data_IF_815880704399
#
_entry.id   IF_815880704399
#
_cell.length_a   1.000
_cell.length_b   1.000
_cell.length_c   1.000
_cell.angle_alpha   90.00
_cell.angle_beta   90.00
_cell.angle_gamma   90.00
#
_symmetry.space_group_name_H-M   'P 1'
#
loop_
_entity.id
_entity.type
_entity.pdbx_description
1 polymer ?
#
# COMPACT_ATOMS: atom_id res chain seq x y z
N UNK A 1 -9.66 34.29 69.23
CA UNK A 1 -8.48 33.87 68.80
C UNK A 1 -8.68 32.84 67.54
N UNK A 2 -8.49 32.87 66.55
CA UNK A 2 -8.10 32.30 65.38
C UNK A 2 -6.71 31.55 65.76
N UNK A 3 -5.98 30.44 65.02
CA UNK A 3 -6.59 29.43 64.25
C UNK A 3 -5.80 28.57 64.68
N UNK A 4 -6.47 26.89 64.07
CA UNK A 4 -5.72 25.56 63.59
C UNK A 4 -6.05 24.70 62.07
N UNK A 5 -6.15 24.83 61.17
CA UNK A 5 -5.61 23.78 59.77
C UNK A 5 -7.26 23.26 59.52
N UNK A 6 -7.75 23.42 58.32
CA UNK A 6 -8.88 22.37 58.27
C UNK A 6 -7.45 21.42 56.88
N UNK A 7 -7.72 20.06 56.94
CA UNK A 7 -7.14 18.99 56.63
C UNK A 7 -6.92 18.99 55.35
N UNK A 8 -6.04 18.59 54.56
CA UNK A 8 -5.83 18.41 53.10
C UNK A 8 -7.28 17.05 52.37
N UNK A 9 -7.87 17.93 51.52
CA UNK A 9 -8.77 17.24 50.55
C UNK A 9 -7.58 15.93 49.75
N UNK A 10 -7.51 15.11 49.98
CA UNK A 10 -7.01 14.02 49.09
C UNK A 10 -8.17 13.91 47.80
N UNK A 11 -7.36 14.87 46.75
CA UNK A 11 -7.78 14.37 45.71
C UNK A 11 -7.27 13.15 44.75
N UNK A 12 -8.03 12.02 45.13
CA UNK A 12 -8.02 10.78 44.48
C UNK A 12 -7.83 11.10 43.17
N UNK A 13 -6.82 10.93 42.27
CA UNK A 13 -6.25 11.35 41.13
C UNK A 13 -6.23 9.75 40.22
N UNK A 14 -7.46 9.35 39.59
CA UNK A 14 -7.13 8.06 39.21
C UNK A 14 -6.04 7.75 38.53
N UNK A 15 -5.32 6.14 39.01
CA UNK A 15 -4.39 5.52 38.29
C UNK A 15 -5.42 5.14 37.18
N UNK A 16 -4.65 4.67 35.48
CA UNK A 16 -4.61 4.03 34.86
C UNK A 16 -4.72 4.88 33.52
N UNK A 17 -3.58 4.96 32.67
CA UNK A 17 -3.77 4.92 31.62
C UNK A 17 -2.45 4.01 30.77
N UNK A 18 -2.66 2.51 30.92
CA UNK A 18 -2.08 1.28 30.48
C UNK A 18 -2.09 1.53 28.74
N UNK A 19 -1.25 1.49 28.64
CA UNK A 19 -0.83 1.19 26.62
C UNK A 19 -1.06 -0.27 26.21
N UNK A 20 -1.29 -1.20 27.21
CA UNK A 20 -1.04 -2.31 26.93
C UNK A 20 -2.78 -2.83 26.29
N UNK A 21 -4.07 -2.44 26.47
CA UNK A 21 -4.43 -2.87 26.08
C UNK A 21 -5.19 -1.84 24.54
N UNK A 22 -4.20 -1.08 23.92
CA UNK A 22 -4.32 -0.88 22.65
C UNK A 22 -3.23 -1.81 21.65
N UNK A 23 -2.36 -2.58 22.13
CA UNK A 23 -1.51 -3.20 20.94
C UNK A 23 -2.30 -4.66 21.19
N UNK A 24 -2.81 -5.44 22.07
CA UNK A 24 -3.78 -6.48 21.86
C UNK A 24 -4.90 -6.58 20.50
N UNK A 25 -5.38 -5.33 21.00
CA UNK A 25 -6.95 -5.08 20.17
C UNK A 25 -6.28 -5.31 18.38
N UNK A 26 -5.04 -4.31 17.95
CA UNK A 26 -4.44 -3.83 17.16
C UNK A 26 -4.04 -5.45 16.70
N UNK A 27 -3.54 -6.03 17.51
CA UNK A 27 -2.88 -7.71 16.48
C UNK A 27 -3.85 -8.44 16.49
N UNK A 28 -4.84 -8.73 17.21
CA UNK A 28 -5.81 -9.51 16.90
C UNK A 28 -7.02 -8.81 15.76
N UNK A 29 -7.58 -7.64 15.45
CA UNK A 29 -8.09 -6.76 13.95
C UNK A 29 -7.07 -7.12 12.88
N UNK A 30 -5.75 -6.93 13.07
CA UNK A 30 -4.63 -7.33 11.93
C UNK A 30 -5.09 -8.96 11.99
N UNK A 31 -4.73 -9.93 12.47
CA UNK A 31 -5.18 -11.43 12.36
C UNK A 31 -6.71 -11.50 11.82
N UNK A 32 -7.44 -10.57 12.17
CA UNK A 32 -8.55 -11.17 11.44
C UNK A 32 -9.00 -10.78 10.26
N UNK A 33 -8.32 -9.42 9.87
CA UNK A 33 -7.98 -9.24 8.04
C UNK A 33 -7.02 -10.07 7.54
N UNK A 34 -6.11 -10.91 7.45
CA UNK A 34 -5.70 -11.66 7.04
C UNK A 34 -6.05 -13.12 7.00
N UNK A 35 -6.87 -13.37 7.88
CA UNK A 35 -7.55 -14.66 8.16
C UNK A 35 -8.53 -14.31 6.67
N UNK A 36 -9.16 -13.66 6.24
CA UNK A 36 -10.28 -13.09 5.09
C UNK A 36 -9.26 -13.13 3.90
N UNK A 37 -7.88 -12.75 3.92
CA UNK A 37 -7.41 -12.65 2.45
C UNK A 37 -6.66 -14.52 2.60
N UNK A 38 -6.86 -15.10 3.18
CA UNK A 38 -6.13 -16.35 3.34
C UNK A 38 -6.66 -17.79 2.28
N UNK A 39 -6.77 -16.85 1.46
CA UNK A 39 -7.09 -18.07 0.01
C UNK A 39 -6.06 -19.10 -0.11
N UNK A 40 -6.05 -20.37 -0.02
CA UNK A 40 -4.58 -21.27 0.01
C UNK A 40 -5.49 -22.08 -0.75
N UNK A 41 -5.33 -22.57 -2.05
CA UNK A 41 -5.39 -23.67 -2.92
C UNK A 41 -4.51 -24.25 -3.55
N UNK A 42 -4.70 -25.31 -4.59
CA UNK A 42 -3.98 -25.68 -5.95
C UNK A 42 -3.13 -25.09 -6.88
N UNK A 43 -2.00 -25.69 -7.35
CA UNK A 43 -1.81 -24.60 -8.73
C UNK A 43 -2.68 -24.53 -9.64
N UNK A 44 -3.63 -26.17 -9.61
CA UNK A 44 -4.55 -26.15 -10.84
C UNK A 44 -5.59 -25.08 -10.02
N UNK A 45 -6.29 -24.70 -9.26
CA UNK A 45 -7.47 -23.59 -8.59
C UNK A 45 -6.79 -22.56 -8.81
N UNK A 46 -5.68 -22.31 -8.81
CA UNK A 46 -4.92 -21.00 -9.32
C UNK A 46 -4.91 -20.69 -10.68
N UNK A 47 -4.50 -21.84 -11.16
CA UNK A 47 -4.59 -21.57 -12.77
C UNK A 47 -5.63 -20.93 -13.09
N UNK A 48 -7.12 -21.67 -12.70
CA UNK A 48 -8.42 -21.50 -12.80
C UNK A 48 -8.89 -19.88 -12.59
N UNK A 49 -8.61 -19.38 -11.68
CA UNK A 49 -8.70 -18.09 -11.64
C UNK A 49 -8.26 -17.25 -12.63
N UNK A 50 -6.71 -17.83 -12.82
CA UNK A 50 -5.99 -16.73 -13.95
C UNK A 50 -6.79 -16.77 -15.29
N UNK A 51 -7.32 -18.03 -15.47
CA UNK A 51 -8.00 -18.20 -16.60
C UNK A 51 -9.36 -17.25 -16.89
N UNK A 52 -9.95 -17.21 -15.64
CA UNK A 52 -11.22 -16.68 -15.38
C UNK A 52 -10.67 -15.04 -15.38
N UNK A 53 -9.96 -14.40 -14.69
CA UNK A 53 -9.21 -13.34 -14.60
C UNK A 53 -7.83 -13.43 -14.35
N UNK A 54 -7.39 -12.99 -15.97
CA UNK A 54 -5.60 -12.92 -16.53
C UNK A 54 -4.85 -11.51 -15.41
N UNK A 55 -5.74 -10.67 -14.91
CA UNK A 55 -5.15 -9.29 -14.25
C UNK A 55 -4.47 -10.03 -12.83
N UNK A 56 -4.49 -11.08 -12.15
CA UNK A 56 -4.28 -11.81 -11.42
C UNK A 56 -2.66 -11.56 -11.93
N UNK A 57 -2.31 -12.37 -12.86
CA UNK A 57 -0.96 -12.71 -12.94
C UNK A 57 -0.22 -11.59 -13.69
N UNK A 58 -0.74 -9.85 -13.66
CA UNK A 58 -0.53 -8.77 -14.05
C UNK A 58 1.28 -8.94 -14.03
N UNK A 59 2.01 -7.63 -14.42
CA UNK A 59 3.10 -7.54 -13.96
C UNK A 59 2.86 -6.68 -13.03
N UNK A 60 4.08 -6.29 -12.08
CA UNK A 60 4.45 -5.59 -11.00
C UNK A 60 4.30 -4.01 -11.34
N UNK A 61 4.55 -3.62 -12.67
CA UNK A 61 4.49 -2.16 -13.13
C UNK A 61 2.97 -2.11 -13.44
N UNK A 62 2.12 -3.10 -13.95
CA UNK A 62 0.73 -3.13 -14.13
C UNK A 62 0.15 -2.85 -12.82
N UNK A 63 0.31 -3.26 -11.83
CA UNK A 63 -0.44 -3.42 -10.62
C UNK A 63 -0.16 -2.31 -10.07
N UNK A 64 0.97 -1.23 -9.74
CA UNK A 64 0.91 -0.22 -9.84
C UNK A 64 0.72 0.86 -10.16
N UNK A 65 0.26 0.83 -11.60
CA UNK A 65 -0.13 2.14 -12.68
C UNK A 65 -1.83 1.58 -12.14
N UNK A 66 -2.44 0.43 -12.48
CA UNK A 66 -3.82 -0.01 -11.84
C UNK A 66 -4.04 0.70 -10.91
N UNK A 67 -2.83 0.46 -9.52
CA UNK A 67 -3.35 1.31 -8.15
C UNK A 67 -3.25 2.59 -8.59
N UNK A 68 -2.34 3.49 -9.31
CA UNK A 68 -2.43 4.82 -9.59
C UNK A 68 -3.53 5.20 -9.65
N UNK A 69 -4.10 4.75 -11.14
CA UNK A 69 -5.47 4.97 -11.67
C UNK A 69 -6.40 4.71 -10.90
N UNK A 70 -6.93 3.45 -9.99
CA UNK A 70 -7.93 3.28 -9.31
C UNK A 70 -8.05 4.17 -8.14
N UNK A 71 -7.33 5.06 -7.73
CA UNK A 71 -7.48 6.28 -6.76
C UNK A 71 -8.37 7.32 -7.50
N UNK A 72 -8.50 7.42 -8.66
CA UNK A 72 -8.96 8.79 -9.60
C UNK A 72 -7.98 9.51 -10.24
N UNK A 73 -8.71 10.18 -11.18
CA UNK A 73 -7.62 11.27 -12.44
C UNK A 73 -9.00 12.17 -12.47
N UNK A 74 -8.10 13.67 -12.16
CA UNK A 74 -8.30 14.81 -13.07
C UNK A 74 -7.74 15.39 -13.89
N UNK A 75 -8.62 16.24 -14.39
CA UNK A 75 -7.69 16.78 -15.74
C UNK A 75 -7.45 15.69 -16.86
N UNK A 76 -7.02 16.93 -18.38
CA UNK A 76 -6.75 16.47 -19.30
C UNK A 76 -4.92 16.99 -19.99
N UNK A 77 -4.45 16.21 -20.62
CA UNK A 77 -3.23 15.95 -21.33
C UNK A 77 -2.33 16.78 -19.92
N UNK A 78 -1.35 18.02 -19.91
CA UNK A 78 -0.48 18.38 -18.78
C UNK A 78 -0.89 18.87 -17.25
N UNK A 79 -2.08 18.96 -17.99
CA UNK A 79 -2.96 19.43 -16.41
C UNK A 79 -3.36 18.02 -15.27
N UNK A 80 -3.26 16.99 -15.72
CA UNK A 80 -3.65 15.98 -15.56
C UNK A 80 -3.31 15.70 -13.35
N UNK A 81 -3.81 15.61 -12.81
CA UNK A 81 -3.80 14.93 -11.81
C UNK A 81 -4.26 13.59 -11.59
N UNK A 82 -3.23 13.37 -10.10
CA UNK A 82 -3.60 11.87 -9.72
C UNK A 82 -4.06 12.13 -8.28
N UNK A 83 -5.20 11.47 -7.77
CA UNK A 83 -6.02 11.59 -6.42
C UNK A 83 -5.17 10.52 -5.17
N UNK A 84 -4.56 9.50 -6.17
CA UNK A 84 -3.59 9.07 -5.23
C UNK A 84 -2.52 9.73 -4.82
N UNK A 85 -1.94 10.76 -5.45
CA UNK A 85 -0.46 11.40 -4.54
C UNK A 85 -1.31 13.33 -4.15
N UNK A 86 -2.59 13.40 -4.20
CA UNK A 86 -2.54 14.53 -4.03
C UNK A 86 -2.79 15.28 -2.85
N UNK A 87 -2.95 14.74 -1.79
CA UNK A 87 -3.20 15.21 -0.58
C UNK A 87 -1.27 15.00 -0.28
N UNK A 88 -0.36 14.72 -0.32
CA UNK A 88 1.06 14.87 0.04
C UNK A 88 1.82 15.12 -0.60
N UNK A 89 1.54 15.30 -2.14
CA UNK A 89 2.86 16.13 -3.15
C UNK A 89 2.23 17.12 -4.19
N UNK A 90 2.37 18.35 -3.74
CA UNK A 90 2.65 19.34 -4.31
C UNK A 90 3.46 20.11 -5.11
N UNK A 91 2.67 20.24 -6.53
CA UNK A 91 4.05 20.92 -7.35
C UNK A 91 4.78 20.01 -8.17
N UNK A 92 4.62 19.02 -8.38
CA UNK A 92 5.55 17.92 -8.62
C UNK A 92 4.58 17.03 -9.98
N UNK A 93 3.47 17.85 -10.90
CA UNK A 93 2.81 17.10 -11.42
C UNK A 93 3.03 16.65 -12.48
N UNK A 94 4.12 17.30 -13.43
CA UNK A 94 5.24 16.94 -14.74
C UNK A 94 5.96 15.88 -14.46
N UNK A 95 6.40 15.91 -12.92
CA UNK A 95 7.35 14.37 -12.29
C UNK A 95 5.94 13.48 -11.90
N UNK A 96 4.87 13.46 -11.34
CA UNK A 96 4.16 12.35 -11.24
C UNK A 96 3.51 12.13 -12.73
N UNK A 97 3.09 12.41 -13.55
CA UNK A 97 2.68 12.35 -14.71
C UNK A 97 3.50 11.54 -15.77
N UNK A 98 5.47 12.10 -15.92
CA UNK A 98 6.10 11.08 -15.95
C UNK A 98 6.70 9.57 -15.67
N UNK A 99 6.50 9.73 -13.75
CA UNK A 99 6.05 8.79 -13.12
C UNK A 99 5.11 7.61 -13.86
N UNK A 100 3.94 8.04 -13.46
CA UNK A 100 2.67 7.33 -13.91
C UNK A 100 2.70 6.89 -15.55
N UNK A 101 3.84 7.69 -16.43
CA UNK A 101 3.82 7.11 -18.01
C UNK A 101 4.59 6.08 -17.84
N UNK A 102 5.71 5.92 -17.28
CA UNK A 102 6.97 5.13 -16.95
C UNK A 102 5.94 3.87 -16.58
N UNK A 103 5.42 3.65 -15.98
CA UNK A 103 4.62 2.26 -15.57
C UNK A 103 3.13 2.09 -16.21
N UNK A 104 2.65 2.78 -17.14
CA UNK A 104 1.93 2.68 -17.99
C UNK A 104 2.89 1.72 -19.56
N UNK A 105 3.76 3.03 -19.73
CA UNK A 105 4.92 1.96 -20.59
C UNK A 105 5.50 0.59 -20.57
N UNK A 106 5.65 0.47 -18.63
CA UNK A 106 6.05 -0.50 -18.45
C UNK A 106 5.10 -2.00 -18.30
N UNK A 107 3.90 -1.64 -18.01
CA UNK A 107 2.72 -2.13 -17.83
C UNK A 107 2.33 -3.26 -19.36
N UNK A 108 2.44 -2.47 -20.53
CA UNK A 108 2.86 -2.79 -21.91
C UNK A 108 3.74 -3.67 -22.35
N UNK A 109 4.50 -4.25 -21.31
CA UNK A 109 5.79 -5.32 -21.72
C UNK A 109 6.56 -4.32 -22.46
N UNK A 110 6.70 -2.78 -22.84
CA UNK A 110 7.74 -2.74 -23.45
C UNK A 110 9.18 -2.63 -22.94
N UNK A 111 10.09 -2.27 -23.81
CA UNK A 111 11.82 -2.34 -23.00
C UNK A 111 11.83 -1.60 -22.04
N UNK A 112 11.49 -0.56 -21.83
CA UNK A 112 11.22 0.25 -20.43
C UNK A 112 11.28 -0.30 -19.06
N UNK A 113 10.63 -1.48 -19.27
CA UNK A 113 10.24 -2.23 -18.25
C UNK A 113 11.84 -2.89 -17.25
N UNK A 114 12.59 -2.81 -18.57
CA UNK A 114 14.26 -3.53 -17.77
C UNK A 114 14.99 -2.47 -17.52
N UNK A 115 14.70 -1.51 -17.80
CA UNK A 115 14.67 -0.15 -17.04
C UNK A 115 15.39 0.19 -15.21
N UNK A 116 15.97 0.48 -14.80
CA UNK A 116 16.30 1.33 -13.49
C UNK A 116 15.40 2.41 -13.57
N UNK A 117 14.42 2.71 -12.42
CA UNK A 117 14.15 4.31 -12.24
C UNK A 117 14.22 4.49 -11.01
N UNK A 118 15.30 5.67 -11.22
CA UNK A 118 16.06 6.29 -10.36
C UNK A 118 15.06 7.62 -10.37
N UNK A 119 15.08 8.18 -8.84
CA UNK A 119 14.31 9.32 -8.15
C UNK A 119 15.47 10.06 -7.74
N UNK A 120 15.88 11.10 -8.80
CA UNK A 120 16.77 11.81 -8.35
C UNK A 120 16.30 13.57 -8.02
N UNK A 121 17.01 13.93 -6.88
CA UNK A 121 16.79 15.80 -7.30
C UNK A 121 17.36 16.36 -5.75
N UNK A 122 16.86 17.87 -5.53
CA UNK A 122 17.43 18.16 -4.18
C UNK A 122 16.84 17.74 -3.10
N UNK A 123 17.88 17.66 -2.03
CA UNK A 123 16.99 17.12 -0.76
C UNK A 123 15.27 17.87 0.21
N UNK A 124 14.68 17.72 0.48
CA UNK A 124 13.08 17.72 0.83
C UNK A 124 12.28 17.73 -0.57
N UNK A 125 13.08 17.17 -2.00
CA UNK A 125 11.95 17.26 -2.97
C UNK A 125 10.96 16.41 -3.17
N UNK A 126 10.36 15.52 -1.93
CA UNK A 126 9.61 14.51 -1.79
C UNK A 126 9.65 13.13 -2.41
N UNK A 127 10.79 12.59 -3.14
CA UNK A 127 11.55 11.23 -3.36
C UNK A 127 10.88 10.31 -2.72
N UNK A 128 11.33 10.43 -1.17
CA UNK A 128 10.94 9.61 -0.15
C UNK A 128 9.74 9.31 0.41
N UNK A 129 9.00 10.45 0.04
CA UNK A 129 7.31 10.72 0.23
C UNK A 129 6.73 10.14 -0.75
N UNK A 130 6.79 10.04 -2.54
CA UNK A 130 6.47 9.12 -3.26
C UNK A 130 6.63 7.92 -3.23
N UNK A 131 7.67 7.23 -2.67
CA UNK A 131 8.72 6.04 -2.46
C UNK A 131 7.75 5.58 -1.64
N UNK A 132 6.98 6.27 -0.06
CA UNK A 132 6.29 5.76 0.69
C UNK A 132 4.82 5.47 0.27
N UNK A 133 4.41 6.65 -0.43
CA UNK A 133 3.02 6.20 -0.73
C UNK A 133 2.95 5.44 -1.81
N UNK A 134 3.60 4.80 -2.48
CA UNK A 134 3.84 4.10 -3.44
C UNK A 134 3.83 2.61 -2.40
N UNK A 135 4.30 2.76 -1.59
CA UNK A 135 4.47 1.28 -0.43
C UNK A 135 2.94 0.88 -0.07
N UNK A 136 2.78 2.16 0.62
CA UNK A 136 1.53 2.43 1.17
C UNK A 136 0.30 1.75 0.62
N UNK A 137 0.21 2.42 -0.47
CA UNK A 137 -0.29 2.28 -1.43
C UNK A 137 -0.48 0.51 -2.24
N UNK A 138 0.40 0.36 -2.72
CA UNK A 138 0.84 -1.75 -2.72
C UNK A 138 0.27 -2.23 -1.57
N UNK A 139 0.39 -1.70 -0.84
CA UNK A 139 0.15 -2.57 0.50
C UNK A 139 -1.48 -2.62 1.02
N UNK A 140 -2.36 -1.96 0.76
CA UNK A 140 -3.64 -1.39 0.60
C UNK A 140 -4.38 -2.13 -0.51
N UNK A 141 -3.92 -1.72 -1.99
CA UNK A 141 -4.39 -1.92 -3.22
C UNK A 141 -4.29 -3.81 -3.32
N UNK A 142 -3.05 -4.66 -2.98
CA UNK A 142 -2.85 -5.74 -2.67
C UNK A 142 -4.31 -6.76 -2.16
N UNK A 143 -4.90 -5.71 -0.88
CA UNK A 143 -5.66 -6.32 -0.14
C UNK A 143 -7.19 -6.18 -0.70
N UNK A 144 -7.39 -5.71 -1.40
CA UNK A 144 -8.71 -5.34 -2.82
C UNK A 144 -8.51 -6.72 -3.89
N UNK A 145 -9.48 -6.98 -4.31
CA UNK A 145 -9.89 -8.19 -5.55
C UNK A 145 -9.26 -8.20 -6.36
N UNK A 146 -9.53 -6.69 -6.85
CA UNK A 146 -8.99 -5.47 -7.78
C UNK A 146 -7.80 -5.46 -8.00
N UNK A 147 -6.87 -5.80 -7.06
CA UNK A 147 -5.22 -5.93 -6.62
C UNK A 147 -4.56 -6.83 -6.21
N UNK A 148 -5.31 -8.18 -6.24
CA UNK A 148 -4.84 -9.41 -5.52
C UNK A 148 -3.55 -10.08 -6.19
N UNK A 149 -2.57 -10.50 -4.94
CA UNK A 149 -1.50 -10.95 -5.02
C UNK A 149 -1.57 -12.28 -4.70
N UNK A 150 -0.83 -13.49 -5.35
CA UNK A 150 -0.89 -14.91 -5.29
C UNK A 150 0.48 -15.11 -5.00
N UNK A 151 0.84 -16.39 -4.12
CA UNK A 151 2.54 -16.86 -3.72
C UNK A 151 2.72 -18.11 -3.52
N UNK A 152 3.54 -18.78 -3.90
CA UNK A 152 3.85 -20.05 -3.69
C UNK A 152 3.60 -20.49 -2.05
N UNK A 153 3.09 -21.17 -1.58
CA UNK A 153 3.17 -21.29 0.02
C UNK A 153 4.40 -21.77 0.36
N UNK A 154 5.03 -21.06 1.54
CA UNK A 154 6.64 -21.64 1.74
C UNK A 154 7.48 -21.33 0.91
N UNK A 155 7.37 -20.88 -0.48
CA UNK A 155 8.76 -20.17 -1.06
C UNK A 155 9.18 -19.17 -0.52
N UNK A 156 10.40 -18.70 0.54
CA UNK A 156 11.17 -17.52 1.05
C UNK A 156 10.76 -16.48 -0.26
N UNK A 157 10.95 -16.17 -1.32
CA UNK A 157 10.77 -15.42 -2.32
C UNK A 157 9.55 -14.82 -3.00
N UNK A 158 8.62 -15.61 -2.23
CA UNK A 158 7.21 -15.32 -2.62
C UNK A 158 6.48 -15.04 -3.87
N UNK A 159 7.20 -16.08 -4.89
CA UNK A 159 6.93 -16.11 -5.77
C UNK A 159 5.96 -16.33 -6.50
N UNK A 160 5.53 -15.97 -7.90
CA UNK A 160 4.35 -16.02 -8.61
C UNK A 160 4.17 -17.70 -8.82
N UNK A 161 2.73 -18.22 -8.62
CA UNK A 161 2.71 -19.34 -8.86
C UNK A 161 2.85 -20.12 -10.28
N UNK A 162 2.53 -18.96 -11.27
CA UNK A 162 2.64 -19.54 -12.65
C UNK A 162 4.23 -19.93 -13.43
N UNK A 163 5.45 -19.85 -12.36
CA UNK A 163 6.39 -20.63 -12.47
C UNK A 163 6.93 -21.59 -12.05
N UNK A 164 5.68 -22.46 -11.31
CA UNK A 164 5.67 -23.98 -11.67
C UNK A 164 5.80 -24.51 -12.94
N UNK A 165 4.91 -23.78 -13.85
CA UNK A 165 5.46 -24.22 -15.39
C UNK A 165 6.46 -24.13 -15.91
N UNK A 166 7.42 -24.96 -16.56
CA UNK A 166 8.52 -24.99 -17.19
C UNK A 166 8.28 -24.23 -18.36
#
# INVERSE_FOLDING_TARGET
MSPSHPNESLHQVDVEYSPHVDLESRIRAYREQEKKLSWQGTFGEYFDLVLANPSIARLSHARVYDMIMAAGTRGEGSDRSYDFFTHDIFGLNKTLQQLVEYFNSAARRLEVRKRILLLMGPVGGGKSTIVTLLKRGMEQYTRTDAGAVYAIKGCPMHEEPLHLIP
#
